data_IF_340774270846
#
_entry.id   IF_340774270846
#
_cell.length_a   1.000
_cell.length_b   1.000
_cell.length_c   1.000
_cell.angle_alpha   90.00
_cell.angle_beta   90.00
_cell.angle_gamma   90.00
#
_symmetry.space_group_name_H-M   'P 1'
#
loop_
_entity.id
_entity.type
_entity.pdbx_description
1 polymer ?
#
# COMPACT_ATOMS: atom_id res chain seq x y z
N UNK A 1 10.23 17.07 15.44
CA UNK A 1 11.40 16.67 14.33
C UNK A 1 11.39 15.61 13.30
N UNK A 2 11.13 15.91 12.16
CA UNK A 2 10.48 14.90 10.74
C UNK A 2 10.91 13.60 10.36
N UNK A 3 12.36 13.43 11.22
CA UNK A 3 12.98 12.58 10.56
C UNK A 3 12.51 11.62 10.12
N UNK A 4 11.60 10.65 11.11
CA UNK A 4 11.25 9.31 10.56
C UNK A 4 9.46 9.76 10.22
N UNK A 5 9.42 10.97 10.11
CA UNK A 5 7.91 11.22 9.27
C UNK A 5 7.57 10.21 8.02
N UNK A 6 6.80 9.30 7.78
CA UNK A 6 6.27 9.25 6.09
C UNK A 6 5.98 10.18 5.03
N UNK A 7 5.95 10.44 4.63
CA UNK A 7 6.04 11.22 3.12
C UNK A 7 4.97 10.88 2.43
N UNK A 8 3.76 12.19 2.22
CA UNK A 8 2.83 10.84 1.15
C UNK A 8 3.67 10.84 -0.36
N UNK A 9 2.97 9.75 -0.95
CA UNK A 9 3.17 9.38 -2.30
C UNK A 9 2.91 10.31 -2.72
N UNK A 10 1.73 11.08 -3.21
CA UNK A 10 1.54 11.99 -3.99
C UNK A 10 0.99 13.30 -3.12
N UNK A 11 2.42 14.19 -3.30
CA UNK A 11 2.16 15.50 -2.62
C UNK A 11 0.57 16.25 -2.10
N UNK A 12 -0.38 15.70 -3.11
CA UNK A 12 -1.72 16.31 -2.62
C UNK A 12 -2.49 15.73 -1.94
N UNK A 13 -2.16 14.97 -1.94
CA UNK A 13 -2.79 14.11 -0.56
C UNK A 13 -1.97 13.99 1.03
N UNK A 14 -2.26 14.60 1.64
CA UNK A 14 -1.93 14.85 3.11
C UNK A 14 -2.96 14.12 4.17
N UNK A 15 -2.20 13.58 5.19
CA UNK A 15 -2.98 13.52 6.40
C UNK A 15 -2.35 14.27 7.89
N UNK A 16 -3.31 14.78 8.64
CA UNK A 16 -2.25 15.48 9.95
C UNK A 16 -1.49 14.82 10.58
N UNK A 17 -1.73 13.13 10.96
CA UNK A 17 -0.35 12.79 11.50
C UNK A 17 -0.35 11.44 11.03
N UNK A 18 0.53 11.31 10.26
CA UNK A 18 0.79 9.98 9.46
C UNK A 18 1.24 9.20 10.23
N UNK A 19 2.43 9.63 11.39
CA UNK A 19 3.29 8.77 12.53
C UNK A 19 2.17 8.16 13.27
N UNK A 20 0.95 9.14 14.20
CA UNK A 20 0.62 8.32 15.03
C UNK A 20 -0.31 7.29 13.70
N UNK A 21 -0.79 7.27 12.81
CA UNK A 21 -1.60 6.63 12.10
C UNK A 21 -1.09 5.13 12.08
N UNK A 22 0.62 5.51 11.43
CA UNK A 22 0.53 4.14 11.47
C UNK A 22 1.15 3.47 12.27
N UNK A 23 1.31 4.10 13.08
CA UNK A 23 1.70 3.50 14.87
C UNK A 23 0.52 2.08 15.26
N UNK A 24 -1.09 3.08 15.18
CA UNK A 24 -1.71 2.26 15.24
C UNK A 24 -1.97 1.17 14.08
N UNK A 25 -1.51 1.77 13.18
CA UNK A 25 -1.95 0.51 11.87
C UNK A 25 -1.92 -0.71 12.36
N UNK A 26 -2.47 -1.76 11.46
CA UNK A 26 -2.49 -3.53 10.86
C UNK A 26 -1.92 -3.55 9.79
N UNK A 27 -0.68 -4.62 10.33
CA UNK A 27 1.00 -4.61 9.56
C UNK A 27 0.29 -5.86 8.59
N UNK A 28 0.46 -6.20 7.26
CA UNK A 28 0.42 -7.39 6.16
C UNK A 28 2.04 -7.57 5.67
N UNK A 29 2.65 -7.93 5.84
CA UNK A 29 4.27 -8.04 5.48
C UNK A 29 4.33 -6.72 5.35
N UNK A 30 5.27 -5.85 4.78
CA UNK A 30 6.00 -5.34 4.69
C UNK A 30 4.87 -3.73 4.93
N UNK A 31 3.96 -3.77 4.92
CA UNK A 31 2.64 -2.58 4.65
C UNK A 31 2.31 -2.78 6.37
N UNK A 32 1.71 -1.39 6.19
CA UNK A 32 0.80 -0.86 7.53
C UNK A 32 -0.33 -0.57 6.90
N UNK A 33 -1.67 -0.67 7.64
CA UNK A 33 -2.63 -0.32 7.25
C UNK A 33 -3.27 0.22 8.06
N UNK A 34 -3.03 1.94 8.36
CA UNK A 34 -3.57 2.86 9.14
C UNK A 34 -5.86 2.93 8.88
N UNK A 35 -6.13 3.95 9.92
CA UNK A 35 -7.11 4.36 9.59
C UNK A 35 -7.95 5.36 8.47
N UNK A 36 -6.46 6.44 8.49
CA UNK A 36 -6.54 7.18 7.04
C UNK A 36 -5.89 6.88 5.94
N UNK A 37 -4.61 5.49 6.52
CA UNK A 37 -4.08 5.79 5.18
C UNK A 37 -3.09 4.24 4.88
N UNK A 38 -2.55 4.23 4.41
CA UNK A 38 -2.08 2.34 3.89
C UNK A 38 -0.30 3.36 3.68
N UNK A 39 0.24 2.77 4.43
CA UNK A 39 1.67 2.60 4.45
C UNK A 39 2.67 1.50 3.76
N UNK A 40 3.22 2.23 3.04
CA UNK A 40 4.73 1.20 2.51
C UNK A 40 6.35 1.86 2.20
N UNK A 41 6.94 1.21 1.73
CA UNK A 41 8.41 1.32 1.46
C UNK A 41 8.39 2.23 0.39
N UNK A 42 9.67 3.10 0.28
CA UNK A 42 10.08 4.09 1.19
C UNK A 42 9.84 4.90 2.18
N UNK A 43 9.09 4.28 3.34
CA UNK A 43 8.15 5.72 4.08
C UNK A 43 7.34 6.85 2.96
N UNK A 44 6.58 5.96 2.29
CA UNK A 44 5.83 6.41 1.68
C UNK A 44 3.86 6.19 2.56
N UNK A 45 3.37 7.20 2.59
CA UNK A 45 1.77 6.58 2.61
C UNK A 45 0.92 7.29 1.43
N UNK A 46 -0.17 6.89 1.62
CA UNK A 46 -1.34 6.84 0.52
C UNK A 46 -2.80 7.19 1.32
N UNK A 47 -3.36 8.15 1.55
CA UNK A 47 -4.42 8.24 2.50
C UNK A 47 -5.54 7.39 1.53
N UNK A 48 -6.27 7.15 2.33
CA UNK A 48 -7.57 6.49 1.38
C UNK A 48 -8.60 6.78 1.02
N UNK A 49 -8.76 8.28 1.49
CA UNK A 49 -9.94 9.29 0.87
C UNK A 49 -9.51 9.45 -0.98
N UNK A 50 -8.06 9.38 -1.05
CA UNK A 50 -7.51 9.31 -2.38
C UNK A 50 -7.91 8.43 -3.24
N UNK A 51 -7.64 7.17 -2.50
CA UNK A 51 -8.25 5.64 -3.28
C UNK A 51 -9.38 6.16 -3.91
N UNK A 52 -9.57 5.41 -5.18
CA UNK A 52 -10.84 4.97 -6.20
C UNK A 52 -10.85 4.08 -6.31
N UNK A 53 -9.99 2.71 -5.98
CA UNK A 53 -10.30 1.13 -6.01
C UNK A 53 -8.91 0.43 -6.01
N UNK A 54 -8.94 -1.14 -6.41
CA UNK A 54 -7.81 -1.36 -5.73
C UNK A 54 -8.40 -2.57 -6.43
N UNK A 55 -7.09 -3.31 -7.26
CA UNK A 55 -6.86 -5.02 -7.14
C UNK A 55 -6.14 -5.88 -7.21
N UNK A 56 -6.21 -6.88 -7.52
CA UNK A 56 -4.86 -7.48 -7.52
C UNK A 56 -4.32 -8.27 -9.02
N UNK A 57 -3.26 -7.93 -9.09
CA UNK A 57 -2.65 -8.61 -10.40
C UNK A 57 -1.45 -9.98 -9.92
N UNK A 58 -1.93 -10.66 -10.69
CA UNK A 58 -0.60 -11.75 -10.47
C UNK A 58 0.62 -11.11 -11.06
N UNK A 59 1.48 -11.29 -10.46
CA UNK A 59 2.79 -10.97 -10.87
C UNK A 59 3.96 -11.91 -10.10
N UNK A 60 5.78 -11.54 -10.20
CA UNK A 60 6.72 -12.48 -9.42
C UNK A 60 8.05 -11.52 -8.97
N UNK A 61 8.42 -12.03 -7.97
CA UNK A 61 10.18 -11.35 -7.63
C UNK A 61 10.59 -12.24 -8.67
N UNK A 62 11.65 -11.34 -9.30
CA UNK A 62 12.70 -12.16 -9.93
C UNK A 62 14.20 -12.27 -8.79
N UNK A 63 14.52 -13.58 -8.20
CA UNK A 63 15.76 -13.71 -6.96
C UNK A 63 16.72 -13.91 -8.32
N UNK A 64 17.50 -12.56 -8.07
CA UNK A 64 18.94 -12.48 -8.31
C UNK A 64 20.12 -13.53 -7.70
N UNK A 65 20.30 -14.47 -7.76
CA UNK A 65 20.54 -15.88 -7.42
C UNK A 65 20.98 -16.86 -8.24
N UNK A 66 21.86 -17.56 -8.00
CA UNK A 66 22.43 -19.05 -8.60
C UNK A 66 21.30 -19.78 -9.21
N UNK A 67 19.94 -19.43 -9.35
CA UNK A 67 18.65 -20.35 -9.81
C UNK A 67 18.31 -19.63 -10.49
N UNK A 68 18.00 -18.18 -10.57
CA UNK A 68 17.33 -16.80 -11.55
C UNK A 68 16.09 -17.62 -11.62
N UNK A 69 15.42 -18.06 -10.21
CA UNK A 69 13.71 -18.21 -10.32
C UNK A 69 13.19 -17.60 -10.17
N UNK A 70 11.67 -17.12 -10.77
CA UNK A 70 10.91 -16.18 -9.62
C UNK A 70 10.13 -16.67 -9.25
N UNK A 71 9.48 -15.97 -7.90
CA UNK A 71 8.55 -16.09 -6.88
C UNK A 71 7.33 -16.01 -7.28
N UNK A 72 6.33 -16.62 -7.39
CA UNK A 72 5.27 -15.95 -7.44
C UNK A 72 4.55 -14.64 -6.37
N UNK A 73 3.85 -13.75 -7.01
CA UNK A 73 3.85 -12.43 -5.84
C UNK A 73 1.89 -12.06 -6.46
N UNK A 74 1.80 -11.10 -5.14
CA UNK A 74 0.53 -10.16 -6.10
C UNK A 74 0.70 -9.42 -5.30
N UNK A 75 0.14 -8.33 -6.40
CA UNK A 75 0.31 -6.77 -6.56
C UNK A 75 -0.90 -6.19 -6.19
N UNK A 76 -0.85 -5.71 -4.96
CA UNK A 76 -2.13 -4.98 -4.97
C UNK A 76 -2.13 -3.50 -5.37
N UNK A 77 -2.50 -3.30 -6.48
CA UNK A 77 -2.89 -1.88 -7.72
C UNK A 77 -4.60 -1.28 -6.92
N UNK A 78 -3.45 -0.18 -6.21
CA UNK A 78 -4.53 1.01 -5.65
C UNK A 78 -4.75 1.77 -6.60
N UNK A 79 -5.49 2.18 -7.13
CA UNK A 79 -5.91 3.59 -8.00
C UNK A 79 -6.27 4.69 -7.42
N UNK A 80 -5.94 5.58 -7.67
CA UNK A 80 -6.08 6.66 -6.88
C UNK A 80 -6.05 8.33 -7.55
N UNK A 81 -6.74 9.15 -7.46
CA UNK A 81 -6.68 10.67 -7.85
C UNK A 81 -7.18 11.06 -8.82
N UNK A 82 -6.80 11.25 -10.25
CA UNK A 82 -7.02 11.07 -11.67
C UNK A 82 -6.84 9.94 -12.48
N UNK A 83 -6.97 10.17 -13.51
CA UNK A 83 -6.97 8.97 -14.27
C UNK A 83 -5.34 8.68 -14.68
N UNK A 84 -5.40 7.48 -14.43
CA UNK A 84 -3.39 6.62 -14.98
C UNK A 84 -2.75 7.18 -13.51
N UNK A 85 -3.19 7.52 -12.16
CA UNK A 85 -2.85 7.36 -10.96
C UNK A 85 -2.52 5.60 -10.36
N UNK A 86 -1.84 5.66 -9.97
CA UNK A 86 -2.06 4.28 -9.38
C UNK A 86 -0.50 3.95 -8.59
N UNK A 87 -0.92 2.87 -7.31
CA UNK A 87 0.33 2.69 -6.75
C UNK A 87 0.31 1.06 -6.60
N UNK A 88 1.87 0.06 -6.78
CA UNK A 88 1.40 -1.30 -6.33
C UNK A 88 2.08 -1.25 -5.19
N UNK A 89 1.34 -2.89 -4.59
CA UNK A 89 1.64 -3.59 -3.25
C UNK A 89 2.17 -4.35 -3.42
N UNK A 90 2.91 -5.37 -3.87
CA UNK A 90 3.66 -6.34 -3.84
C UNK A 90 3.56 -7.20 -2.82
N UNK A 91 3.13 -8.19 -2.68
CA UNK A 91 3.14 -9.54 -1.54
C UNK A 91 3.17 -10.19 -1.53
N UNK A 92 3.95 -11.45 -1.10
CA UNK A 92 4.04 -12.95 -1.25
C UNK A 92 2.84 -13.53 -1.20
N UNK A 93 1.81 -13.57 -0.20
CA UNK A 93 1.31 -14.41 -0.17
C UNK A 93 -0.54 -13.62 -1.00
N UNK A 94 -1.08 -14.84 -1.23
CA UNK A 94 -2.67 -13.96 -2.06
C UNK A 94 -3.36 -14.44 -0.89
N UNK A 95 -3.48 -14.62 0.25
CA UNK A 95 -4.41 -13.92 1.36
C UNK A 95 -4.24 -12.63 2.10
N UNK A 96 -2.70 -12.29 1.55
CA UNK A 96 -2.16 -11.12 2.44
C UNK A 96 -2.62 -10.21 1.46
N UNK A 97 -2.80 -10.44 0.14
CA UNK A 97 -3.20 -9.06 -0.98
C UNK A 97 -4.34 -9.13 -1.18
N UNK A 98 -5.10 -10.59 -0.71
CA UNK A 98 -6.85 -10.46 -0.79
C UNK A 98 -7.36 -9.68 0.68
N UNK A 99 -6.93 -9.93 1.62
CA UNK A 99 -6.86 -8.68 3.11
C UNK A 99 -6.92 -7.19 2.55
N UNK A 100 -5.31 -7.29 2.17
CA UNK A 100 -5.27 -5.59 1.50
C UNK A 100 -6.40 -4.87 0.74
N UNK A 101 -6.83 -5.64 -0.22
CA UNK A 101 -7.72 -5.46 -0.75
C UNK A 101 -8.54 -4.71 -0.59
N UNK A 102 -9.15 -5.66 0.34
CA UNK A 102 -10.55 -5.51 1.29
C UNK A 102 -10.44 -4.42 1.92
N UNK A 103 -9.36 -4.48 2.75
CA UNK A 103 -9.10 -3.00 3.56
C UNK A 103 -9.14 -1.65 3.07
N UNK A 104 -8.51 -1.47 1.83
CA UNK A 104 -8.39 -0.56 0.92
C UNK A 104 -9.76 0.01 0.57
N UNK A 105 -10.53 -0.95 0.09
CA UNK A 105 -11.57 -1.16 -0.71
C UNK A 105 -12.98 -0.65 0.34
N UNK A 106 -12.46 -1.33 2.03
CA UNK A 106 -13.80 -0.70 3.12
C UNK A 106 -13.74 0.40 3.27
N UNK A 107 -12.39 0.99 3.09
CA UNK A 107 -11.89 2.27 4.30
C UNK A 107 -11.97 3.32 2.99
N UNK A 108 -11.86 3.24 1.43
CA UNK A 108 -12.01 3.79 0.16
C UNK A 108 -13.80 4.30 0.43
N UNK A 109 -14.87 3.25 0.53
CA UNK A 109 -16.06 3.58 0.87
C UNK A 109 -16.32 4.30 1.94
N UNK A 110 -15.74 4.48 3.19
CA UNK A 110 -16.13 5.00 4.24
C UNK A 110 -15.55 6.29 4.20
N UNK A 111 -14.61 6.71 3.35
CA UNK A 111 -13.99 8.39 2.94
C UNK A 111 -14.97 8.72 2.07
#
# INVERSE_FOLDING_TARGET
MGFFTDDPYDKAYLIADPAKDKKTGFRLEQFRFGEEAVYFPPQKYLPYSACTGAEIIPTSFHVTGCCGKSIPAHAVKITYGGEGKFVSLVMEKKANAERAKELILEKCRLS
#
